data_IF_481124145249
#
_entry.id   IF_481124145249
#
_cell.length_a   1.000
_cell.length_b   1.000
_cell.length_c   1.000
_cell.angle_alpha   90.00
_cell.angle_beta   90.00
_cell.angle_gamma   90.00
#
_symmetry.space_group_name_H-M   'P 1'
#
loop_
_entity.id
_entity.type
_entity.pdbx_description
1 polymer ?
2 non-polymer ?
3 water ?
#
# COMPACT_ATOMS: atom_id res chain seq x y z
N UNK A 5 -7.24 23.21 -28.23
CA UNK A 5 -7.81 22.59 -29.42
C UNK A 5 -6.86 21.56 -30.02
N UNK A 6 -5.56 21.82 -29.88
CA UNK A 6 -4.54 20.89 -30.38
C UNK A 6 -3.74 20.28 -29.23
N UNK A 7 -3.86 20.88 -28.04
CA UNK A 7 -3.24 20.31 -26.85
C UNK A 7 -4.06 19.10 -26.42
N UNK A 8 -3.40 17.96 -26.17
CA UNK A 8 -4.18 16.81 -25.71
C UNK A 8 -4.92 17.09 -24.42
N UNK A 9 -6.18 16.68 -24.36
CA UNK A 9 -7.01 16.83 -23.18
C UNK A 9 -7.55 15.46 -22.79
N UNK A 10 -6.85 14.82 -21.85
CA UNK A 10 -7.18 13.46 -21.44
C UNK A 10 -8.43 13.44 -20.58
N UNK A 11 -9.16 12.33 -20.62
CA UNK A 11 -10.33 12.20 -19.75
C UNK A 11 -9.87 12.10 -18.30
N UNK A 12 -8.71 11.49 -18.07
CA UNK A 12 -8.24 11.26 -16.71
C UNK A 12 -6.70 11.19 -16.60
N UNK A 13 -6.19 11.85 -15.57
CA UNK A 13 -4.79 11.72 -15.18
C UNK A 13 -4.71 10.77 -14.01
N UNK A 14 -4.06 9.62 -14.23
CA UNK A 14 -3.93 8.59 -13.20
C UNK A 14 -2.52 8.66 -12.61
N UNK A 15 -2.44 9.16 -11.38
CA UNK A 15 -1.17 9.28 -10.70
C UNK A 15 -0.87 7.98 -9.97
N UNK A 16 -0.07 7.13 -10.60
CA UNK A 16 0.33 5.85 -10.04
C UNK A 16 0.11 4.72 -11.02
N UNK A 17 1.12 3.86 -11.15
CA UNK A 17 1.05 2.70 -12.04
C UNK A 17 1.09 1.40 -11.27
N UNK A 18 0.64 1.45 -10.02
CA UNK A 18 0.56 0.27 -9.19
C UNK A 18 -0.72 -0.50 -9.46
N UNK A 19 -1.12 -1.33 -8.50
CA UNK A 19 -2.29 -2.17 -8.68
C UNK A 19 -3.53 -1.30 -8.88
N UNK A 20 -3.66 -0.24 -8.09
CA UNK A 20 -4.81 0.65 -8.17
C UNK A 20 -4.88 1.38 -9.51
N UNK A 21 -3.76 1.98 -9.91
CA UNK A 21 -3.71 2.74 -11.15
C UNK A 21 -3.95 1.87 -12.36
N UNK A 22 -3.37 0.68 -12.36
CA UNK A 22 -3.53 -0.25 -13.48
C UNK A 22 -4.97 -0.72 -13.59
N UNK A 23 -5.62 -0.92 -12.45
CA UNK A 23 -6.99 -1.39 -12.45
C UNK A 23 -7.92 -0.31 -12.99
N UNK A 24 -7.66 0.95 -12.63
CA UNK A 24 -8.43 2.07 -13.17
C UNK A 24 -8.29 2.15 -14.69
N UNK A 25 -7.06 2.06 -15.17
CA UNK A 25 -6.77 2.10 -16.60
C UNK A 25 -7.48 0.97 -17.35
N UNK A 26 -7.54 -0.21 -16.75
CA UNK A 26 -8.14 -1.38 -17.37
C UNK A 26 -9.64 -1.23 -17.55
N UNK A 27 -10.30 -0.49 -16.65
CA UNK A 27 -11.72 -0.20 -16.80
C UNK A 27 -11.95 0.91 -17.82
N UNK A 28 -11.08 1.92 -17.84
CA UNK A 28 -11.24 3.05 -18.73
C UNK A 28 -11.06 2.69 -20.21
N UNK A 29 -10.20 1.72 -20.52
CA UNK A 29 -9.98 1.36 -21.92
C UNK A 29 -11.22 0.69 -22.50
N UNK A 30 -12.00 0.02 -21.65
CA UNK A 30 -13.21 -0.67 -22.09
C UNK A 30 -14.29 0.29 -22.60
N UNK A 31 -14.19 1.55 -22.18
CA UNK A 31 -15.19 2.55 -22.54
C UNK A 31 -14.57 3.64 -23.44
N UNK A 32 -13.39 3.37 -23.98
CA UNK A 32 -12.67 4.25 -24.90
C UNK A 32 -12.26 5.58 -24.29
N UNK A 33 -12.31 5.70 -22.97
CA UNK A 33 -11.86 6.92 -22.31
C UNK A 33 -10.34 6.99 -22.36
N UNK A 34 -9.83 8.21 -22.42
CA UNK A 34 -8.38 8.44 -22.55
C UNK A 34 -7.75 8.79 -21.22
N UNK A 35 -6.54 8.32 -21.00
CA UNK A 35 -5.83 8.67 -19.79
C UNK A 35 -4.33 8.50 -19.94
N UNK A 36 -3.60 9.11 -19.02
CA UNK A 36 -2.17 8.86 -18.87
C UNK A 36 -1.91 8.26 -17.49
N UNK A 37 -1.19 7.15 -17.46
CA UNK A 37 -0.77 6.52 -16.22
C UNK A 37 0.65 6.95 -15.90
N UNK A 38 0.81 7.67 -14.78
CA UNK A 38 2.12 8.12 -14.34
C UNK A 38 2.70 7.15 -13.33
N UNK A 39 3.97 6.78 -13.54
CA UNK A 39 4.63 5.79 -12.72
C UNK A 39 6.09 6.17 -12.52
N UNK A 40 6.43 6.53 -11.29
CA UNK A 40 7.77 6.96 -10.93
C UNK A 40 8.71 5.75 -10.72
N UNK A 41 8.14 4.56 -10.65
CA UNK A 41 8.92 3.32 -10.71
C UNK A 41 8.97 2.49 -9.45
N UNK A 42 8.68 3.10 -8.31
CA UNK A 42 8.71 2.39 -7.03
C UNK A 42 7.29 2.08 -6.57
N UNK A 43 7.04 0.80 -6.30
CA UNK A 43 5.74 0.33 -5.82
C UNK A 43 5.92 -0.33 -4.47
N UNK A 44 4.86 -0.29 -3.65
CA UNK A 44 4.97 -0.66 -2.24
C UNK A 44 5.48 -2.08 -2.03
N UNK A 45 5.08 -3.01 -2.90
CA UNK A 45 5.45 -4.42 -2.74
C UNK A 45 6.56 -4.88 -3.68
N UNK A 46 7.34 -3.94 -4.20
CA UNK A 46 8.39 -4.28 -5.17
C UNK A 46 9.47 -5.18 -4.57
N UNK A 47 9.59 -5.20 -3.25
CA UNK A 47 10.58 -6.05 -2.59
C UNK A 47 9.99 -7.41 -2.16
N UNK A 48 8.69 -7.58 -2.37
CA UNK A 48 8.03 -8.82 -1.99
C UNK A 48 8.44 -9.98 -2.90
N UNK A 49 8.65 -11.18 -2.32
CA UNK A 49 9.04 -12.32 -3.14
C UNK A 49 7.89 -12.83 -4.01
N UNK A 50 6.66 -12.55 -3.59
CA UNK A 50 5.49 -12.97 -4.35
C UNK A 50 4.25 -12.13 -3.99
N UNK A 51 3.16 -12.41 -4.71
CA UNK A 51 1.89 -11.74 -4.51
C UNK A 51 0.86 -12.75 -4.02
N UNK A 52 0.07 -12.38 -3.01
CA UNK A 52 -0.92 -13.28 -2.43
C UNK A 52 -2.31 -12.68 -2.43
N UNK A 53 -3.31 -13.56 -2.37
CA UNK A 53 -4.75 -13.22 -2.29
C UNK A 53 -5.37 -12.78 -3.62
N UNK A 54 -4.56 -12.53 -4.64
CA UNK A 54 -5.07 -12.17 -5.96
C UNK A 54 -5.20 -13.42 -6.83
N UNK A 55 -6.44 -13.81 -7.22
CA UNK A 55 -6.65 -15.07 -7.94
C UNK A 55 -5.74 -15.27 -9.16
N UNK A 56 -5.22 -16.50 -9.27
CA UNK A 56 -4.36 -16.95 -10.37
C UNK A 56 -2.89 -16.51 -10.20
N UNK A 57 -2.64 -15.54 -9.32
CA UNK A 57 -1.29 -14.98 -9.18
C UNK A 57 -0.61 -15.29 -7.84
N UNK A 58 -1.21 -16.17 -7.06
CA UNK A 58 -0.60 -16.59 -5.79
C UNK A 58 0.78 -17.19 -6.01
N UNK A 59 1.72 -16.81 -5.16
CA UNK A 59 3.10 -17.31 -5.18
C UNK A 59 3.86 -16.91 -6.45
N UNK A 60 3.30 -15.94 -7.18
CA UNK A 60 3.95 -15.40 -8.38
C UNK A 60 4.56 -14.03 -8.07
N UNK A 61 5.51 -13.60 -8.91
CA UNK A 61 6.22 -12.35 -8.67
C UNK A 61 5.32 -11.12 -8.87
N UNK A 62 5.35 -10.17 -7.91
CA UNK A 62 4.46 -9.00 -7.99
C UNK A 62 4.78 -8.08 -9.16
N UNK A 63 6.03 -8.03 -9.59
CA UNK A 63 6.41 -7.20 -10.73
C UNK A 63 5.89 -7.81 -12.02
N UNK A 64 5.90 -9.14 -12.09
CA UNK A 64 5.36 -9.83 -13.27
C UNK A 64 3.87 -9.57 -13.38
N UNK A 65 3.20 -9.50 -12.23
CA UNK A 65 1.76 -9.20 -12.21
C UNK A 65 1.50 -7.83 -12.85
N UNK A 66 2.23 -6.81 -12.42
CA UNK A 66 2.08 -5.46 -12.98
C UNK A 66 2.40 -5.45 -14.47
N UNK A 67 3.48 -6.11 -14.86
CA UNK A 67 3.91 -6.13 -16.25
C UNK A 67 2.86 -6.82 -17.12
N UNK A 68 2.33 -7.93 -16.63
CA UNK A 68 1.28 -8.66 -17.33
C UNK A 68 0.04 -7.79 -17.50
N UNK A 69 -0.29 -7.04 -16.46
CA UNK A 69 -1.46 -6.18 -16.47
C UNK A 69 -1.33 -5.07 -17.51
N UNK A 70 -0.15 -4.46 -17.56
CA UNK A 70 0.12 -3.38 -18.51
C UNK A 70 0.12 -3.89 -19.95
N UNK A 71 0.74 -5.04 -20.19
CA UNK A 71 0.80 -5.63 -21.52
C UNK A 71 -0.60 -6.04 -21.95
N UNK A 72 -1.34 -6.60 -21.00
CA UNK A 72 -2.71 -7.04 -21.22
C UNK A 72 -3.60 -5.86 -21.62
N UNK A 73 -3.15 -4.64 -21.28
CA UNK A 73 -3.83 -3.41 -21.71
C UNK A 73 -3.32 -2.97 -23.08
N UNK A 74 -2.01 -2.76 -23.19
CA UNK A 74 -1.42 -2.18 -24.39
C UNK A 74 -1.49 -3.09 -25.62
N UNK A 75 -1.71 -4.38 -25.40
CA UNK A 75 -1.77 -5.32 -26.52
C UNK A 75 -3.06 -5.21 -27.32
N UNK A 76 -4.08 -4.58 -26.73
CA UNK A 76 -5.40 -4.50 -27.38
C UNK A 76 -5.93 -3.07 -27.47
N UNK A 77 -5.65 -2.24 -26.47
CA UNK A 77 -6.24 -0.91 -26.37
C UNK A 77 -5.21 0.18 -26.64
N UNK A 78 -5.67 1.37 -27.05
CA UNK A 78 -4.76 2.45 -27.42
C UNK A 78 -5.17 3.84 -26.89
N UNK A 79 -6.09 3.90 -25.93
CA UNK A 79 -6.52 5.18 -25.39
C UNK A 79 -5.83 5.54 -24.07
N UNK A 80 -5.08 4.60 -23.51
CA UNK A 80 -4.32 4.85 -22.28
C UNK A 80 -2.82 4.78 -22.57
N UNK A 81 -2.12 5.84 -22.20
CA UNK A 81 -0.68 5.92 -22.34
C UNK A 81 0.01 5.83 -20.98
N UNK A 82 1.26 5.38 -20.97
CA UNK A 82 2.05 5.28 -19.75
C UNK A 82 3.24 6.22 -19.80
N UNK A 83 3.36 7.07 -18.80
CA UNK A 83 4.48 8.00 -18.67
C UNK A 83 5.35 7.62 -17.47
N UNK A 84 6.58 7.20 -17.73
CA UNK A 84 7.52 6.85 -16.67
C UNK A 84 8.26 8.08 -16.20
N UNK A 85 7.59 8.90 -15.40
CA UNK A 85 8.14 10.16 -14.94
C UNK A 85 7.76 10.39 -13.48
N UNK A 86 8.41 11.36 -12.85
CA UNK A 86 8.10 11.76 -11.49
C UNK A 86 7.36 13.09 -11.49
N UNK A 87 6.10 13.06 -11.07
CA UNK A 87 5.29 14.27 -10.94
C UNK A 87 5.63 15.00 -9.66
N UNK A 88 5.63 16.33 -9.70
CA UNK A 88 5.88 17.14 -8.51
C UNK A 88 4.72 18.06 -8.18
N UNK A 89 3.73 18.15 -9.05
CA UNK A 89 2.54 18.95 -8.75
C UNK A 89 1.30 18.54 -9.53
N UNK A 90 0.16 18.63 -8.86
CA UNK A 90 -1.14 18.52 -9.50
C UNK A 90 -2.01 19.67 -9.01
N UNK A 91 -2.73 20.30 -9.93
CA UNK A 91 -3.56 21.47 -9.63
C UNK A 91 -4.84 21.44 -10.44
N UNK A 92 -5.94 21.93 -9.85
CA UNK A 92 -7.10 22.31 -10.64
C UNK A 92 -6.90 23.76 -11.06
N UNK A 93 -6.83 23.98 -12.36
CA UNK A 93 -6.54 25.31 -12.89
C UNK A 93 -7.67 26.29 -12.55
N UNK A 94 -7.28 27.43 -11.99
CA UNK A 94 -8.24 28.45 -11.55
C UNK A 94 -8.31 29.62 -12.52
N UNK A 95 -7.51 29.57 -13.58
CA UNK A 95 -7.53 30.61 -14.60
C UNK A 95 -6.91 30.09 -15.89
N UNK A 96 -6.80 30.97 -16.88
CA UNK A 96 -6.21 30.59 -18.15
C UNK A 96 -7.22 29.91 -19.06
N UNK A 97 -6.77 29.49 -20.25
CA UNK A 97 -7.66 28.92 -21.26
C UNK A 97 -8.32 27.59 -20.86
N UNK A 98 -7.74 26.88 -19.90
CA UNK A 98 -8.27 25.59 -19.48
C UNK A 98 -8.68 25.59 -18.01
N UNK A 99 -9.18 26.74 -17.57
CA UNK A 99 -9.76 26.89 -16.23
C UNK A 99 -10.76 25.76 -15.97
N UNK A 100 -10.67 25.16 -14.79
CA UNK A 100 -11.58 24.08 -14.41
C UNK A 100 -10.99 22.70 -14.65
N UNK A 101 -10.06 22.60 -15.58
CA UNK A 101 -9.38 21.33 -15.85
C UNK A 101 -8.26 21.10 -14.85
N UNK A 102 -7.78 19.86 -14.80
CA UNK A 102 -6.66 19.51 -13.93
C UNK A 102 -5.36 19.42 -14.73
N UNK A 103 -4.26 19.71 -14.07
CA UNK A 103 -2.94 19.73 -14.69
C UNK A 103 -1.89 19.11 -13.78
N UNK A 104 -1.00 18.30 -14.35
CA UNK A 104 0.15 17.78 -13.60
C UNK A 104 1.47 18.25 -14.24
N UNK A 105 2.46 18.45 -13.39
CA UNK A 105 3.82 18.83 -13.80
C UNK A 105 4.81 17.76 -13.35
N UNK A 106 5.72 17.36 -14.24
CA UNK A 106 6.79 16.45 -13.85
C UNK A 106 8.06 17.24 -13.51
N UNK A 107 9.12 16.55 -13.12
CA UNK A 107 10.33 17.21 -12.64
C UNK A 107 11.07 17.97 -13.74
N UNK A 108 10.64 17.77 -14.98
CA UNK A 108 11.18 18.52 -16.11
C UNK A 108 10.20 19.59 -16.58
N UNK A 109 9.19 19.84 -15.76
CA UNK A 109 8.21 20.91 -16.00
C UNK A 109 7.31 20.64 -17.22
N UNK A 110 7.31 19.40 -17.70
CA UNK A 110 6.35 19.00 -18.72
C UNK A 110 4.93 18.97 -18.13
N UNK A 111 3.93 19.28 -18.95
CA UNK A 111 2.55 19.39 -18.49
C UNK A 111 1.60 18.40 -19.18
N UNK A 112 0.61 17.93 -18.42
CA UNK A 112 -0.49 17.12 -18.95
C UNK A 112 -1.81 17.67 -18.41
N UNK A 113 -2.80 17.80 -19.27
CA UNK A 113 -4.11 18.33 -18.87
C UNK A 113 -5.15 17.23 -18.88
N UNK A 114 -6.09 17.30 -17.94
CA UNK A 114 -7.10 16.27 -17.81
C UNK A 114 -8.43 16.75 -17.25
N UNK A 115 -9.51 16.05 -17.60
CA UNK A 115 -10.83 16.36 -17.07
C UNK A 115 -11.01 15.89 -15.64
N UNK A 116 -10.31 14.81 -15.29
CA UNK A 116 -10.44 14.19 -13.98
C UNK A 116 -9.08 13.70 -13.49
N UNK A 117 -9.00 13.40 -12.20
CA UNK A 117 -7.78 12.84 -11.61
C UNK A 117 -8.11 11.63 -10.73
N UNK A 118 -7.34 10.57 -10.89
CA UNK A 118 -7.34 9.46 -9.95
C UNK A 118 -6.02 9.45 -9.21
N UNK A 119 -6.09 9.70 -7.90
CA UNK A 119 -4.93 9.63 -7.03
C UNK A 119 -4.69 8.17 -6.63
N UNK A 120 -3.61 7.59 -7.14
CA UNK A 120 -3.25 6.21 -6.86
C UNK A 120 -1.78 6.10 -6.53
N UNK A 121 -1.28 7.07 -5.77
CA UNK A 121 0.16 7.20 -5.56
C UNK A 121 0.67 6.34 -4.41
N UNK A 122 -0.24 5.68 -3.70
CA UNK A 122 0.13 4.71 -2.69
C UNK A 122 0.69 5.32 -1.41
N UNK A 123 1.22 4.47 -0.56
CA UNK A 123 1.79 4.88 0.73
C UNK A 123 3.20 4.32 0.89
N UNK A 124 3.91 4.79 1.89
CA UNK A 124 5.18 4.19 2.26
C UNK A 124 5.17 3.77 3.73
N UNK A 125 5.82 2.65 4.02
CA UNK A 125 5.87 2.11 5.35
C UNK A 125 6.95 2.81 6.18
N UNK A 126 6.58 3.25 7.38
CA UNK A 126 7.51 3.93 8.28
C UNK A 126 8.12 2.92 9.26
N UNK A 127 9.30 2.43 8.92
CA UNK A 127 9.94 1.34 9.65
C UNK A 127 10.48 1.75 11.02
N UNK A 128 10.29 0.89 12.04
CA UNK A 128 10.96 1.14 13.33
C UNK A 128 12.48 1.26 13.15
N UNK A 129 13.14 2.05 13.99
CA UNK A 129 14.55 2.36 13.78
C UNK A 129 15.45 1.44 14.61
N UNK A 130 14.98 0.22 14.85
CA UNK A 130 15.79 -0.80 15.49
C UNK A 130 16.88 -1.25 14.54
N UNK A 131 18.12 -1.30 15.05
CA UNK A 131 19.28 -1.72 14.27
C UNK A 131 19.00 -3.07 13.60
N UNK A 132 19.03 -3.08 12.27
CA UNK A 132 18.84 -4.30 11.50
C UNK A 132 17.43 -4.51 10.97
N UNK A 133 16.45 -3.78 11.52
CA UNK A 133 15.06 -3.98 11.11
C UNK A 133 14.88 -3.84 9.61
N UNK A 134 15.46 -2.79 9.03
CA UNK A 134 15.31 -2.49 7.62
C UNK A 134 15.82 -3.62 6.74
N UNK A 135 16.87 -4.30 7.20
CA UNK A 135 17.47 -5.39 6.42
C UNK A 135 16.70 -6.70 6.60
N UNK A 136 15.95 -6.82 7.69
CA UNK A 136 15.11 -7.99 7.93
C UNK A 136 13.73 -7.80 7.29
N UNK A 137 13.36 -6.56 7.03
CA UNK A 137 12.06 -6.21 6.47
C UNK A 137 11.84 -6.88 5.11
N UNK A 138 10.77 -7.67 5.03
CA UNK A 138 10.37 -8.47 3.85
C UNK A 138 11.21 -9.73 3.68
N UNK A 139 12.21 -9.93 4.54
CA UNK A 139 12.98 -11.16 4.55
C UNK A 139 12.45 -12.08 5.65
N UNK A 140 12.61 -11.65 6.90
CA UNK A 140 12.12 -12.37 8.06
C UNK A 140 10.98 -11.66 8.76
N UNK A 141 10.83 -10.36 8.50
CA UNK A 141 9.78 -9.57 9.14
C UNK A 141 8.66 -9.25 8.14
N UNK A 142 7.44 -9.65 8.49
CA UNK A 142 6.30 -9.58 7.59
C UNK A 142 5.26 -8.59 8.09
N UNK A 143 4.60 -7.91 7.16
CA UNK A 143 3.58 -6.91 7.49
C UNK A 143 2.21 -7.55 7.67
N UNK A 144 2.04 -8.74 7.11
CA UNK A 144 0.72 -9.39 7.08
C UNK A 144 0.89 -10.89 6.93
N UNK A 145 0.34 -11.66 7.86
CA UNK A 145 0.58 -13.11 7.88
C UNK A 145 -0.36 -13.85 6.92
N UNK A 146 -1.19 -13.12 6.18
CA UNK A 146 -1.92 -13.71 5.06
C UNK A 146 -1.03 -13.66 3.82
N UNK A 147 -0.24 -12.59 3.71
CA UNK A 147 0.60 -12.36 2.53
C UNK A 147 1.94 -13.08 2.64
N UNK A 148 2.39 -13.30 3.87
CA UNK A 148 3.63 -14.03 4.14
C UNK A 148 3.41 -14.95 5.35
N UNK A 149 4.24 -15.97 5.49
CA UNK A 149 4.23 -16.80 6.68
C UNK A 149 4.00 -18.28 6.41
N UNK A 150 3.12 -18.58 5.46
CA UNK A 150 2.85 -19.97 5.09
C UNK A 150 4.14 -20.74 4.83
N UNK A 151 5.07 -20.09 4.13
CA UNK A 151 6.33 -20.72 3.78
C UNK A 151 7.22 -20.98 5.01
N UNK A 152 6.88 -20.32 6.12
CA UNK A 152 7.62 -20.47 7.38
C UNK A 152 6.89 -21.39 8.37
N UNK A 153 5.85 -22.07 7.92
CA UNK A 153 5.12 -22.97 8.80
C UNK A 153 6.07 -24.06 9.31
N UNK A 154 5.91 -24.42 10.58
CA UNK A 154 6.76 -25.43 11.19
C UNK A 154 8.03 -24.86 11.79
N UNK A 155 8.19 -23.54 11.72
CA UNK A 155 9.33 -22.88 12.37
C UNK A 155 9.38 -23.22 13.85
N UNK A 156 10.58 -23.29 14.40
CA UNK A 156 10.75 -23.59 15.83
C UNK A 156 10.02 -22.55 16.67
N UNK A 157 10.05 -21.30 16.25
CA UNK A 157 9.31 -20.23 16.93
C UNK A 157 8.99 -19.11 15.97
N UNK A 158 8.05 -18.25 16.37
CA UNK A 158 7.64 -17.10 15.59
C UNK A 158 7.34 -15.95 16.51
N UNK A 159 7.60 -14.73 16.03
CA UNK A 159 7.51 -13.55 16.87
C UNK A 159 6.48 -12.53 16.45
N UNK A 160 6.02 -11.77 17.44
CA UNK A 160 5.18 -10.59 17.22
C UNK A 160 5.92 -9.40 17.82
N UNK A 161 6.21 -8.40 17.00
CA UNK A 161 6.83 -7.17 17.50
C UNK A 161 5.72 -6.18 17.84
N UNK A 162 5.33 -6.18 19.11
CA UNK A 162 4.20 -5.40 19.58
C UNK A 162 4.62 -4.00 20.00
N UNK A 163 5.01 -3.19 19.03
CA UNK A 163 5.41 -1.81 19.29
C UNK A 163 4.63 -0.84 18.40
N UNK A 164 4.63 0.43 18.78
CA UNK A 164 4.00 1.49 18.00
C UNK A 164 2.53 1.14 17.75
N UNK A 165 2.13 0.97 16.49
CA UNK A 165 0.76 0.67 16.16
C UNK A 165 0.27 -0.67 16.70
N UNK A 166 1.21 -1.57 16.97
CA UNK A 166 0.88 -2.91 17.48
C UNK A 166 1.05 -3.00 18.99
N UNK A 167 1.27 -1.86 19.66
CA UNK A 167 1.53 -1.84 21.09
C UNK A 167 0.24 -1.80 21.91
N UNK A 168 -0.70 -2.69 21.57
CA UNK A 168 -1.92 -2.88 22.34
C UNK A 168 -2.11 -4.36 22.55
N UNK A 169 -2.82 -4.73 23.62
CA UNK A 169 -3.02 -6.15 23.88
C UNK A 169 -3.83 -6.80 22.76
N UNK A 170 -4.87 -6.12 22.29
CA UNK A 170 -5.73 -6.68 21.26
C UNK A 170 -4.95 -6.94 19.97
N UNK A 171 -4.08 -6.01 19.59
CA UNK A 171 -3.27 -6.18 18.38
C UNK A 171 -2.26 -7.31 18.56
N UNK A 172 -1.58 -7.33 19.70
CA UNK A 172 -0.60 -8.36 19.99
C UNK A 172 -1.26 -9.74 19.97
N UNK A 173 -2.44 -9.83 20.59
CA UNK A 173 -3.22 -11.05 20.64
C UNK A 173 -3.63 -11.51 19.23
N UNK A 174 -4.15 -10.57 18.46
CA UNK A 174 -4.60 -10.83 17.09
C UNK A 174 -3.48 -11.39 16.22
N UNK A 175 -2.31 -10.76 16.28
CA UNK A 175 -1.16 -11.18 15.49
C UNK A 175 -0.57 -12.48 16.05
N UNK A 176 -0.58 -12.63 17.36
CA UNK A 176 -0.02 -13.84 17.97
C UNK A 176 -0.85 -15.08 17.59
N UNK A 177 -2.16 -14.90 17.47
CA UNK A 177 -3.04 -16.00 17.07
C UNK A 177 -2.83 -16.40 15.61
N UNK A 178 -2.51 -15.44 14.76
CA UNK A 178 -2.13 -15.73 13.39
C UNK A 178 -0.82 -16.53 13.37
N UNK A 179 0.15 -16.07 14.12
CA UNK A 179 1.47 -16.70 14.16
C UNK A 179 1.37 -18.13 14.70
N UNK A 180 0.42 -18.36 15.60
CA UNK A 180 0.28 -19.66 16.26
C UNK A 180 -0.11 -20.75 15.27
N UNK A 181 -0.72 -20.36 14.15
CA UNK A 181 -1.05 -21.31 13.11
C UNK A 181 0.20 -21.82 12.39
N UNK A 182 1.32 -21.11 12.57
CA UNK A 182 2.56 -21.40 11.84
C UNK A 182 3.65 -22.03 12.72
N UNK A 183 3.50 -21.92 14.03
CA UNK A 183 4.52 -22.40 14.95
C UNK A 183 3.91 -22.73 16.31
N UNK A 184 4.54 -23.67 17.03
CA UNK A 184 4.05 -24.09 18.34
C UNK A 184 4.51 -23.14 19.45
N UNK A 185 5.48 -22.29 19.13
CA UNK A 185 6.06 -21.40 20.12
C UNK A 185 6.06 -19.96 19.66
N UNK A 186 5.03 -19.22 20.06
CA UNK A 186 4.91 -17.81 19.71
C UNK A 186 5.43 -16.95 20.85
N UNK A 187 6.23 -15.95 20.49
CA UNK A 187 6.74 -14.99 21.46
C UNK A 187 6.31 -13.58 21.05
N UNK A 188 5.78 -12.83 22.00
CA UNK A 188 5.43 -11.44 21.77
C UNK A 188 6.54 -10.56 22.35
N UNK A 189 7.25 -9.87 21.47
CA UNK A 189 8.29 -8.92 21.88
C UNK A 189 7.66 -7.55 22.12
N UNK A 190 7.77 -7.05 23.36
CA UNK A 190 7.18 -5.76 23.68
C UNK A 190 8.23 -4.65 23.77
N UNK A 191 9.51 -5.01 23.60
CA UNK A 191 10.56 -4.01 23.39
C UNK A 191 10.60 -2.94 24.49
N UNK A 192 10.70 -3.38 25.76
CA UNK A 192 10.82 -2.46 26.87
C UNK A 192 9.50 -2.08 27.53
N UNK A 193 8.39 -2.54 26.95
CA UNK A 193 7.05 -2.23 27.48
C UNK A 193 6.62 -3.33 28.45
N UNK A 194 6.88 -3.10 29.74
CA UNK A 194 6.62 -4.11 30.76
C UNK A 194 5.13 -4.35 30.97
N UNK A 195 4.33 -3.29 30.90
CA UNK A 195 2.90 -3.39 31.14
C UNK A 195 2.21 -4.30 30.13
N UNK A 196 2.55 -4.13 28.86
CA UNK A 196 1.98 -4.96 27.81
C UNK A 196 2.42 -6.41 27.98
N UNK A 197 3.69 -6.61 28.32
CA UNK A 197 4.23 -7.95 28.54
C UNK A 197 3.48 -8.68 29.65
N UNK A 198 3.18 -7.95 30.72
CA UNK A 198 2.45 -8.52 31.86
C UNK A 198 1.04 -8.95 31.46
N UNK A 199 0.39 -8.13 30.65
CA UNK A 199 -0.97 -8.43 30.19
C UNK A 199 -0.95 -9.65 29.27
N UNK A 200 0.06 -9.73 28.41
CA UNK A 200 0.23 -10.90 27.54
C UNK A 200 0.40 -12.16 28.37
N UNK A 201 1.26 -12.10 29.38
CA UNK A 201 1.52 -13.26 30.23
C UNK A 201 0.28 -13.67 31.04
N UNK A 202 -0.45 -12.68 31.56
CA UNK A 202 -1.68 -12.95 32.31
C UNK A 202 -2.72 -13.63 31.43
N UNK A 203 -2.96 -13.08 30.25
CA UNK A 203 -4.03 -13.53 29.38
C UNK A 203 -3.66 -14.73 28.53
N UNK A 204 -2.48 -14.70 27.92
CA UNK A 204 -2.10 -15.69 26.92
C UNK A 204 -1.09 -16.72 27.44
N UNK A 205 -0.47 -16.41 28.58
CA UNK A 205 0.46 -17.35 29.21
C UNK A 205 -0.14 -18.74 29.38
N UNK A 206 -1.35 -18.84 29.95
CA UNK A 206 -2.02 -20.12 30.11
C UNK A 206 -2.28 -20.84 28.79
N UNK A 207 -2.23 -20.11 27.68
CA UNK A 207 -2.48 -20.69 26.36
C UNK A 207 -1.18 -21.02 25.63
N UNK A 208 -0.05 -20.85 26.31
CA UNK A 208 1.23 -21.28 25.79
C UNK A 208 2.00 -20.19 25.05
N UNK A 209 1.60 -18.94 25.26
CA UNK A 209 2.27 -17.82 24.60
C UNK A 209 3.31 -17.20 25.53
N UNK A 210 4.42 -16.77 24.96
CA UNK A 210 5.53 -16.18 25.69
C UNK A 210 5.55 -14.67 25.53
N UNK A 211 5.79 -13.96 26.62
CA UNK A 211 6.01 -12.52 26.58
C UNK A 211 7.49 -12.24 26.80
N UNK A 212 8.03 -11.33 26.00
CA UNK A 212 9.44 -10.95 26.10
C UNK A 212 9.57 -9.44 26.10
N UNK A 213 9.93 -8.87 27.25
CA UNK A 213 9.90 -7.42 27.43
C UNK A 213 11.26 -6.73 27.29
N UNK A 214 12.34 -7.50 27.15
CA UNK A 214 13.67 -6.93 26.99
C UNK A 214 13.74 -6.07 25.73
N UNK A 215 14.47 -4.96 25.81
CA UNK A 215 14.67 -4.13 24.64
C UNK A 215 15.55 -4.85 23.63
N UNK A 216 15.15 -4.78 22.37
CA UNK A 216 15.90 -5.35 21.27
C UNK A 216 16.95 -4.36 20.78
N UNK A 217 18.21 -4.79 20.83
CA UNK A 217 19.33 -3.95 20.42
C UNK A 217 19.67 -4.15 18.95
N UNK A 218 19.45 -5.35 18.43
CA UNK A 218 19.77 -5.64 17.04
C UNK A 218 19.03 -6.86 16.50
N UNK A 219 18.63 -6.75 15.23
CA UNK A 219 18.02 -7.85 14.48
C UNK A 219 18.94 -8.24 13.34
N UNK A 220 19.27 -9.54 13.25
CA UNK A 220 20.18 -10.03 12.23
C UNK A 220 19.48 -11.01 11.31
N UNK A 221 19.42 -10.67 10.02
CA UNK A 221 18.77 -11.51 9.04
C UNK A 221 19.70 -12.61 8.56
N UNK A 222 19.23 -13.86 8.64
CA UNK A 222 19.95 -14.96 8.03
C UNK A 222 19.78 -14.89 6.51
N UNK A 223 20.89 -15.03 5.76
CA UNK A 223 20.74 -14.87 4.30
C UNK A 223 19.97 -16.00 3.62
N UNK A 224 20.14 -17.23 4.10
CA UNK A 224 19.49 -18.39 3.51
C UNK A 224 17.96 -18.34 3.59
N UNK A 225 17.45 -17.72 4.65
CA UNK A 225 16.07 -17.98 5.08
C UNK A 225 15.42 -16.81 5.82
N UNK A 226 14.23 -17.05 6.36
CA UNK A 226 13.47 -16.03 7.07
C UNK A 226 13.98 -15.87 8.50
N UNK A 227 14.61 -16.91 9.03
CA UNK A 227 15.08 -16.92 10.41
C UNK A 227 15.98 -15.72 10.71
N UNK A 228 15.82 -15.17 11.93
CA UNK A 228 16.62 -14.04 12.38
C UNK A 228 17.19 -14.31 13.76
N UNK A 229 18.26 -13.59 14.10
CA UNK A 229 18.76 -13.51 15.46
C UNK A 229 18.24 -12.24 16.13
N UNK A 230 17.67 -12.39 17.31
CA UNK A 230 17.22 -11.26 18.11
C UNK A 230 18.21 -11.02 19.25
N UNK A 231 18.92 -9.89 19.20
CA UNK A 231 19.89 -9.53 20.22
C UNK A 231 19.29 -8.52 21.18
N UNK A 232 19.32 -8.85 22.48
CA UNK A 232 18.71 -8.00 23.50
C UNK A 232 19.72 -7.07 24.14
N UNK A 233 19.19 -6.07 24.84
CA UNK A 233 19.99 -5.03 25.50
C UNK A 233 20.95 -5.63 26.52
N UNK A 234 20.62 -6.80 27.05
CA UNK A 234 21.41 -7.43 28.11
C UNK A 234 22.59 -8.25 27.58
N UNK A 235 22.76 -8.26 26.26
CA UNK A 235 23.85 -8.98 25.63
C UNK A 235 23.51 -10.39 25.20
N UNK A 236 22.37 -10.90 25.66
CA UNK A 236 21.93 -12.23 25.26
C UNK A 236 21.15 -12.15 23.96
N UNK A 237 20.95 -13.31 23.32
CA UNK A 237 20.23 -13.37 22.05
C UNK A 237 19.52 -14.70 21.86
N UNK A 238 18.66 -14.74 20.85
CA UNK A 238 17.91 -15.95 20.51
C UNK A 238 17.57 -15.93 19.03
N UNK A 239 17.20 -17.10 18.51
CA UNK A 239 16.77 -17.22 17.12
C UNK A 239 15.24 -17.25 17.07
N UNK A 240 14.67 -16.65 16.03
CA UNK A 240 13.22 -16.70 15.83
C UNK A 240 12.95 -16.94 14.34
N UNK A 241 11.93 -17.74 14.05
CA UNK A 241 11.66 -18.18 12.69
C UNK A 241 11.15 -17.07 11.78
N UNK A 242 10.45 -16.11 12.37
CA UNK A 242 9.89 -14.97 11.64
C UNK A 242 9.32 -13.98 12.65
N UNK A 243 9.02 -12.76 12.19
CA UNK A 243 8.38 -11.75 13.03
C UNK A 243 7.29 -11.04 12.24
N UNK A 244 6.12 -10.87 12.86
CA UNK A 244 5.08 -10.05 12.25
C UNK A 244 5.05 -8.68 12.93
N UNK A 245 4.98 -7.64 12.11
CA UNK A 245 4.89 -6.27 12.58
C UNK A 245 4.27 -5.38 11.51
N UNK A 246 3.39 -4.48 11.93
CA UNK A 246 2.68 -3.60 11.01
C UNK A 246 3.08 -2.13 11.22
N UNK A 247 4.10 -1.67 10.47
CA UNK A 247 4.49 -0.26 10.56
C UNK A 247 3.34 0.67 10.23
N UNK A 248 3.35 1.87 10.77
CA UNK A 248 2.42 2.91 10.32
C UNK A 248 2.85 3.33 8.91
N UNK A 249 1.93 3.92 8.16
CA UNK A 249 2.22 4.33 6.79
C UNK A 249 1.98 5.82 6.60
N UNK A 250 2.48 6.33 5.47
CA UNK A 250 2.29 7.72 5.11
C UNK A 250 1.99 7.81 3.62
N UNK A 251 1.00 8.61 3.25
CA UNK A 251 0.66 8.80 1.84
C UNK A 251 1.82 9.48 1.12
N UNK A 252 2.10 9.03 -0.09
CA UNK A 252 3.26 9.52 -0.84
C UNK A 252 2.92 10.81 -1.60
N UNK A 253 3.94 11.63 -1.81
CA UNK A 253 3.82 12.81 -2.64
C UNK A 253 3.14 14.00 -1.98
N UNK A 254 3.18 15.16 -2.65
CA UNK A 254 2.53 16.38 -2.14
C UNK A 254 1.13 16.59 -2.68
N UNK A 255 0.62 15.60 -3.43
CA UNK A 255 -0.58 15.78 -4.24
C UNK A 255 -1.83 16.04 -3.41
N UNK A 256 -2.01 15.26 -2.35
CA UNK A 256 -3.19 15.43 -1.49
C UNK A 256 -3.22 16.84 -0.91
N UNK A 257 -2.08 17.30 -0.43
CA UNK A 257 -1.97 18.62 0.16
C UNK A 257 -2.21 19.72 -0.88
N UNK A 258 -1.64 19.53 -2.07
CA UNK A 258 -1.77 20.52 -3.13
C UNK A 258 -3.23 20.74 -3.55
N UNK A 259 -4.00 19.65 -3.60
CA UNK A 259 -5.40 19.72 -4.02
C UNK A 259 -6.33 20.15 -2.89
N UNK A 260 -5.90 19.91 -1.66
CA UNK A 260 -6.70 20.27 -0.49
C UNK A 260 -7.82 19.28 -0.20
N UNK A 261 -7.61 18.01 -0.57
CA UNK A 261 -8.59 16.97 -0.28
C UNK A 261 -8.65 16.69 1.22
N UNK A 262 -9.83 16.36 1.72
CA UNK A 262 -10.02 16.08 3.15
C UNK A 262 -9.43 14.72 3.52
N UNK A 263 -8.73 14.68 4.65
CA UNK A 263 -8.14 13.46 5.18
C UNK A 263 -9.00 12.91 6.32
N UNK A 264 -8.87 11.62 6.58
CA UNK A 264 -9.57 10.99 7.69
C UNK A 264 -8.64 10.89 8.90
N UNK A 265 -9.20 10.68 10.09
CA UNK A 265 -8.35 10.50 11.29
C UNK A 265 -7.41 9.32 11.14
N UNK A 266 -7.84 8.27 10.46
CA UNK A 266 -6.99 7.10 10.21
C UNK A 266 -5.78 7.47 9.34
N UNK A 267 -5.95 8.46 8.48
CA UNK A 267 -4.86 9.00 7.69
C UNK A 267 -5.07 8.94 6.19
N UNK A 268 -5.99 8.09 5.74
CA UNK A 268 -6.22 7.94 4.32
C UNK A 268 -7.11 9.07 3.80
N UNK A 269 -7.10 9.28 2.50
CA UNK A 269 -7.92 10.32 1.88
C UNK A 269 -9.39 9.95 2.00
N UNK A 270 -10.20 10.91 2.45
CA UNK A 270 -11.63 10.67 2.65
C UNK A 270 -12.32 10.37 1.32
N UNK A 271 -13.16 9.34 1.31
CA UNK A 271 -13.84 8.89 0.10
C UNK A 271 -15.35 9.04 0.20
N UNK A 272 -15.96 9.32 -0.95
CA UNK A 272 -17.40 9.37 -1.11
C UNK A 272 -17.90 8.11 -1.79
N UNK A 273 -18.84 7.42 -1.16
CA UNK A 273 -19.44 6.21 -1.70
C UNK A 273 -20.22 6.52 -2.98
N UNK A 274 -20.15 5.65 -4.00
CA UNK A 274 -19.39 4.40 -4.15
C UNK A 274 -18.14 4.52 -5.04
N UNK A 275 -17.95 5.66 -5.69
CA UNK A 275 -16.88 5.79 -6.69
C UNK A 275 -15.58 6.35 -6.12
N UNK A 276 -15.53 6.47 -4.80
CA UNK A 276 -14.33 6.95 -4.11
C UNK A 276 -13.89 8.33 -4.54
N UNK A 277 -14.85 9.21 -4.80
CA UNK A 277 -14.54 10.59 -5.09
C UNK A 277 -14.08 11.29 -3.80
N UNK A 278 -13.03 12.09 -3.92
CA UNK A 278 -12.55 12.90 -2.79
C UNK A 278 -13.45 14.11 -2.58
N UNK A 279 -13.11 14.96 -1.61
CA UNK A 279 -13.89 16.15 -1.34
C UNK A 279 -13.67 17.23 -2.40
N UNK A 280 -12.73 16.98 -3.31
CA UNK A 280 -12.53 17.84 -4.47
C UNK A 280 -13.19 17.20 -5.69
N UNK A 281 -14.23 17.85 -6.23
CA UNK A 281 -14.98 17.29 -7.34
C UNK A 281 -14.09 17.00 -8.54
N UNK A 282 -14.25 15.80 -9.10
CA UNK A 282 -13.49 15.39 -10.27
C UNK A 282 -12.19 14.71 -9.91
N UNK A 283 -11.87 14.66 -8.61
CA UNK A 283 -10.69 13.96 -8.11
C UNK A 283 -11.10 12.73 -7.30
N UNK A 284 -10.57 11.57 -7.69
CA UNK A 284 -10.88 10.31 -7.04
C UNK A 284 -9.61 9.70 -6.46
N UNK A 285 -9.79 8.74 -5.56
CA UNK A 285 -8.64 8.06 -4.96
C UNK A 285 -8.87 6.55 -4.98
N UNK A 286 -7.79 5.81 -5.22
CA UNK A 286 -7.85 4.36 -5.24
C UNK A 286 -6.56 3.77 -4.71
N UNK A 287 -6.69 2.68 -3.97
CA UNK A 287 -5.54 1.98 -3.43
C UNK A 287 -5.21 2.39 -2.01
N UNK A 288 -3.97 2.14 -1.61
CA UNK A 288 -3.54 2.34 -0.22
C UNK A 288 -3.80 3.76 0.28
N UNK A 289 -3.74 4.74 -0.61
CA UNK A 289 -3.93 6.13 -0.22
C UNK A 289 -5.38 6.44 0.14
N UNK A 290 -6.29 5.51 -0.14
CA UNK A 290 -7.72 5.77 -0.06
C UNK A 290 -8.55 4.90 0.87
N UNK A 291 -7.91 4.06 1.68
CA UNK A 291 -8.65 3.30 2.69
C UNK A 291 -7.73 2.78 3.78
N UNK A 292 -8.34 2.26 4.85
CA UNK A 292 -7.60 1.72 5.98
C UNK A 292 -7.12 0.29 5.73
N UNK A 293 -7.63 -0.32 4.66
CA UNK A 293 -7.25 -1.68 4.28
C UNK A 293 -6.33 -1.62 3.09
N UNK A 294 -5.04 -1.53 3.38
CA UNK A 294 -4.03 -1.26 2.36
C UNK A 294 -3.51 -2.56 1.76
N UNK A 295 -4.42 -3.25 1.06
CA UNK A 295 -4.14 -4.56 0.47
C UNK A 295 -4.47 -4.57 -1.02
N UNK A 296 -3.96 -5.60 -1.71
CA UNK A 296 -4.04 -5.65 -3.16
C UNK A 296 -5.43 -5.75 -3.75
N UNK A 297 -6.28 -6.61 -3.16
CA UNK A 297 -7.63 -6.79 -3.69
C UNK A 297 -8.46 -5.53 -3.52
N UNK A 298 -8.18 -4.78 -2.45
CA UNK A 298 -8.83 -3.50 -2.23
C UNK A 298 -8.39 -2.50 -3.29
N UNK A 299 -7.11 -2.53 -3.63
CA UNK A 299 -6.57 -1.65 -4.67
C UNK A 299 -7.27 -1.90 -6.01
N UNK A 300 -7.45 -3.17 -6.34
CA UNK A 300 -8.12 -3.54 -7.60
C UNK A 300 -9.55 -3.02 -7.66
N UNK A 301 -10.35 -3.30 -6.64
CA UNK A 301 -11.75 -2.90 -6.66
C UNK A 301 -11.89 -1.38 -6.61
N UNK A 302 -11.04 -0.70 -5.84
CA UNK A 302 -11.10 0.76 -5.75
C UNK A 302 -10.77 1.39 -7.10
N UNK A 303 -9.85 0.79 -7.85
CA UNK A 303 -9.49 1.31 -9.15
C UNK A 303 -10.65 1.22 -10.12
N UNK A 304 -11.39 0.11 -10.05
CA UNK A 304 -12.55 -0.09 -10.91
C UNK A 304 -13.64 0.92 -10.61
N UNK A 305 -13.88 1.20 -9.32
CA UNK A 305 -14.94 2.12 -8.94
C UNK A 305 -14.55 3.58 -9.20
N UNK A 306 -13.26 3.91 -9.00
CA UNK A 306 -12.77 5.25 -9.33
C UNK A 306 -12.94 5.51 -10.82
N UNK A 307 -12.60 4.51 -11.64
CA UNK A 307 -12.81 4.59 -13.07
C UNK A 307 -14.29 4.82 -13.37
N UNK A 308 -15.15 4.17 -12.60
CA UNK A 308 -16.59 4.32 -12.76
C UNK A 308 -17.06 5.75 -12.58
N UNK A 309 -16.49 6.42 -11.60
CA UNK A 309 -16.84 7.81 -11.32
C UNK A 309 -16.40 8.71 -12.46
N UNK A 310 -15.20 8.46 -12.96
CA UNK A 310 -14.68 9.19 -14.11
C UNK A 310 -15.59 9.02 -15.32
N UNK A 311 -15.93 7.76 -15.59
CA UNK A 311 -16.78 7.44 -16.74
C UNK A 311 -18.11 8.16 -16.66
N UNK A 312 -18.74 8.10 -15.50
CA UNK A 312 -20.05 8.69 -15.31
C UNK A 312 -20.02 10.20 -15.52
N UNK A 313 -19.02 10.86 -14.95
CA UNK A 313 -18.92 12.31 -15.03
C UNK A 313 -18.50 12.77 -16.42
N UNK A 314 -17.49 12.14 -16.98
CA UNK A 314 -16.99 12.54 -18.30
C UNK A 314 -18.07 12.31 -19.35
N UNK A 315 -18.75 11.17 -19.30
CA UNK A 315 -19.85 10.88 -20.22
C UNK A 315 -20.91 11.97 -20.19
N UNK A 316 -21.34 12.34 -18.98
CA UNK A 316 -22.39 13.33 -18.80
C UNK A 316 -21.95 14.70 -19.33
N UNK A 317 -20.70 15.07 -19.08
CA UNK A 317 -20.17 16.36 -19.50
C UNK A 317 -20.12 16.46 -21.02
N UNK A 318 -19.72 15.38 -21.69
CA UNK A 318 -19.68 15.36 -23.14
C UNK A 318 -21.07 15.36 -23.77
N UNK A 319 -21.86 14.36 -23.44
CA UNK A 319 -23.06 14.05 -24.23
C UNK A 319 -24.30 14.85 -23.84
N UNK A 320 -24.25 15.58 -22.73
CA UNK A 320 -25.37 16.43 -22.33
C UNK A 320 -25.40 17.73 -23.14
N UNK A 321 -24.34 17.98 -23.89
CA UNK A 321 -24.21 19.18 -24.71
C UNK A 321 -24.85 18.99 -26.09
N UNK A 322 -25.81 19.84 -26.47
CA UNK A 322 -26.48 19.67 -27.77
C UNK A 322 -25.56 19.88 -28.97
#
# INVERSE_FOLDING_TARGET
>A
MASESSIPLYDCLIIGGGIAGLSSALSLVRTLHTAVVFDEGIHRNDQAPHLATVPTWDSQDPKRFRDAAKLNILSKYSTVEFANVKLEKVNQLTDGPYKGYFCVWDTKQRQWLGRKVILAMGVEDLLPTIDGFAECWTKGIFHCLVHRGYEERGSASGGVLAIDGDATFFAARHLAFQARNLTDHVVIYTHGNDELAQEVESQLGPCGFRAESRRIEKLVQHPERAQMEVHFEDGQSETVGFIVHRPRTSIRGPFAEQLGVEMTPEGHIKTQFPFNETTVSGVFVAGDAGSQFKIGTQAVVMGAFAAGGVQMQVNAEKWSQPLNSVVSQGHHHHHH
#
